data_IF_076739815853
#
_entry.id   IF_076739815853
#
_cell.length_a   1.000
_cell.length_b   1.000
_cell.length_c   1.000
_cell.angle_alpha   90.00
_cell.angle_beta   90.00
_cell.angle_gamma   90.00
#
_symmetry.space_group_name_H-M   'P 1'
#
loop_
_entity.id
_entity.type
_entity.pdbx_description
1 polymer ?
#
# COMPACT_ATOMS: atom_id res chain seq x y z
N UNK A 1 17.57 -18.75 -6.32
CA UNK A 1 17.36 -19.62 -5.05
C UNK A 1 16.20 -19.27 -4.26
N UNK A 2 15.49 -20.63 -4.18
CA UNK A 2 13.93 -20.57 -3.49
C UNK A 2 14.03 -19.85 -1.98
N UNK A 3 13.19 -18.98 -1.21
CA UNK A 3 13.57 -18.91 -0.36
C UNK A 3 12.04 -18.89 0.44
N UNK A 4 11.53 -18.96 1.55
CA UNK A 4 10.64 -19.09 2.42
C UNK A 4 10.35 -17.50 2.91
N UNK A 5 9.45 -17.25 2.44
CA UNK A 5 8.70 -15.28 2.69
C UNK A 5 7.39 -15.27 3.31
N UNK A 6 7.46 -14.41 4.35
CA UNK A 6 5.74 -14.29 4.85
C UNK A 6 5.01 -13.25 3.20
N UNK A 7 4.12 -13.04 3.04
CA UNK A 7 3.02 -12.43 2.30
C UNK A 7 3.77 -11.36 2.30
N UNK A 8 4.11 -10.14 3.50
CA UNK A 8 4.42 -8.98 3.87
C UNK A 8 5.51 -8.76 3.06
N UNK A 9 6.25 -9.82 3.72
CA UNK A 9 8.04 -9.89 3.14
C UNK A 9 7.69 -9.40 1.53
N UNK A 10 7.01 -10.97 0.69
CA UNK A 10 7.05 -10.97 -0.22
C UNK A 10 6.41 -9.52 -1.33
N UNK A 11 5.45 -8.72 -0.68
CA UNK A 11 5.25 -7.72 -1.13
C UNK A 11 6.26 -6.95 -1.03
N UNK A 12 6.87 -6.55 0.06
CA UNK A 12 8.06 -5.51 0.30
C UNK A 12 9.38 -5.74 -1.11
N UNK A 13 9.38 -7.24 -1.13
CA UNK A 13 10.48 -7.84 -1.80
C UNK A 13 10.12 -7.09 -3.51
N UNK A 14 8.79 -7.55 -3.96
CA UNK A 14 7.77 -7.07 -5.04
C UNK A 14 8.03 -5.72 -4.82
N UNK A 15 7.80 -4.73 -4.41
CA UNK A 15 8.41 -3.09 -4.61
C UNK A 15 9.50 -2.68 -4.86
N UNK A 16 10.34 -3.50 -4.07
CA UNK A 16 12.21 -3.28 -4.60
C UNK A 16 12.02 -3.69 -5.89
N UNK A 17 12.17 -4.67 -6.22
CA UNK A 17 12.32 -5.61 -7.61
C UNK A 17 11.71 -4.67 -8.80
N UNK A 18 10.77 -3.99 -8.21
CA UNK A 18 9.66 -2.83 -8.85
C UNK A 18 10.36 -1.29 -9.07
N UNK A 19 11.49 -0.87 -8.29
CA UNK A 19 12.18 0.11 -8.69
C UNK A 19 11.17 1.38 -7.93
N UNK A 20 10.66 0.49 -6.79
CA UNK A 20 9.81 1.80 -5.58
C UNK A 20 10.94 2.35 -5.03
N UNK A 21 11.06 3.28 -4.67
CA UNK A 21 12.16 4.35 -4.15
C UNK A 21 11.30 4.88 -2.88
N UNK A 22 10.40 5.19 -2.91
CA UNK A 22 9.29 6.04 -1.95
C UNK A 22 8.20 5.48 -1.13
N UNK A 23 8.33 4.94 -0.06
CA UNK A 23 7.22 4.25 0.44
C UNK A 23 6.93 5.11 1.75
N UNK A 24 5.14 5.38 1.79
CA UNK A 24 4.59 6.28 3.21
C UNK A 24 3.47 5.34 3.63
N UNK A 25 3.36 5.25 5.16
CA UNK A 25 2.37 4.36 5.55
C UNK A 25 1.83 5.02 6.76
N UNK A 26 0.65 4.14 7.25
CA UNK A 26 0.28 4.63 8.87
C UNK A 26 0.08 2.84 8.52
N UNK A 27 0.96 2.91 10.21
CA UNK A 27 0.36 1.17 11.04
C UNK A 27 -0.38 0.52 11.43
N UNK A 28 -0.74 -0.52 11.07
CA UNK A 28 -2.11 -1.04 11.28
C UNK A 28 -2.04 -2.46 10.81
N UNK A 29 -2.09 -3.45 11.91
CA UNK A 29 -2.19 -5.15 11.32
C UNK A 29 -3.34 -5.61 10.90
N UNK A 30 -3.22 -5.72 9.55
CA UNK A 30 -1.85 -7.04 8.98
C UNK A 30 -0.94 -6.30 8.11
N UNK A 31 -1.00 -4.83 7.61
CA UNK A 31 -0.34 -3.86 6.69
C UNK A 31 1.38 -3.92 7.47
N UNK A 32 1.09 -3.60 8.60
CA UNK A 32 2.82 -3.09 9.39
C UNK A 32 3.92 -3.67 8.78
N UNK A 33 4.29 -5.09 8.25
CA UNK A 33 5.36 -5.11 8.33
C UNK A 33 5.49 -5.17 7.30
N UNK A 34 5.11 -5.23 5.98
CA UNK A 34 5.62 -4.69 4.83
C UNK A 34 5.92 -3.36 4.73
N UNK A 35 5.76 -2.14 5.46
CA UNK A 35 7.17 -1.16 5.46
C UNK A 35 8.42 -1.24 6.06
N UNK A 36 7.83 -1.64 7.43
CA UNK A 36 8.58 -2.44 7.96
C UNK A 36 9.97 -3.56 7.17
N UNK A 37 9.37 -4.35 6.71
CA UNK A 37 10.53 -4.76 5.63
C UNK A 37 11.11 -4.36 4.79
N UNK A 38 10.15 -3.83 3.76
CA UNK A 38 10.89 -2.41 2.63
C UNK A 38 11.87 -1.33 3.27
N UNK A 39 11.37 -0.86 4.60
CA UNK A 39 12.55 -0.50 5.77
C UNK A 39 14.02 -1.10 5.61
N UNK A 40 14.63 -1.90 5.08
CA UNK A 40 15.44 -2.76 5.64
C UNK A 40 16.48 -2.68 3.96
N UNK A 41 15.79 -2.01 2.56
CA UNK A 41 16.57 -1.68 1.66
C UNK A 41 16.76 -0.05 1.22
N UNK A 42 18.28 0.34 1.55
CA UNK A 42 18.76 1.39 1.64
C UNK A 42 18.34 2.32 0.68
N UNK A 43 17.96 1.51 -0.63
CA UNK A 43 17.57 2.55 -1.84
C UNK A 43 16.67 3.18 -1.59
N UNK A 44 15.50 2.76 -0.70
CA UNK A 44 13.90 2.71 -0.65
C UNK A 44 13.59 3.66 0.71
N UNK A 45 13.23 4.99 0.59
CA UNK A 45 13.35 5.77 1.47
C UNK A 45 11.76 5.45 2.29
N UNK A 46 11.53 5.16 3.36
CA UNK A 46 10.27 4.47 3.61
C UNK A 46 9.83 5.74 5.28
N UNK A 47 8.79 5.75 5.09
CA UNK A 47 8.40 6.59 6.64
C UNK A 47 7.17 6.12 7.40
N UNK A 48 7.05 6.49 8.67
CA UNK A 48 5.49 6.67 8.73
C UNK A 48 4.63 7.68 8.75
N UNK A 49 3.59 7.94 8.35
CA UNK A 49 2.36 9.44 8.40
C UNK A 49 1.97 9.67 10.07
N UNK A 50 1.61 10.54 9.87
CA UNK A 50 0.74 10.50 11.29
C UNK A 50 -0.85 9.93 10.90
N UNK A 51 -1.02 9.66 9.13
CA UNK A 51 -2.75 8.90 8.98
C UNK A 51 -2.78 8.25 7.85
N UNK A 52 -3.48 7.48 7.33
CA UNK A 52 -3.63 7.01 6.27
C UNK A 52 -3.68 8.13 4.88
N UNK A 53 -4.57 9.50 5.07
CA UNK A 53 -4.84 10.43 4.01
C UNK A 53 -3.43 11.13 4.22
N UNK A 54 -2.38 11.66 4.72
CA UNK A 54 -1.32 12.10 4.24
C UNK A 54 -0.08 11.14 3.71
N UNK A 55 -0.38 9.53 4.14
CA UNK A 55 0.34 8.61 3.80
C UNK A 55 0.25 8.62 2.25
N UNK A 56 -0.95 8.43 1.88
CA UNK A 56 -1.59 8.36 0.27
C UNK A 56 -1.26 10.21 -0.37
N UNK A 57 -1.58 10.89 0.40
CA UNK A 57 -0.49 11.94 -0.63
C UNK A 57 0.62 12.39 -0.54
N UNK A 58 1.53 11.75 0.55
CA UNK A 58 3.17 11.71 0.45
C UNK A 58 3.56 10.75 -0.99
N UNK A 59 2.99 10.06 -0.79
CA UNK A 59 3.18 8.67 -1.78
C UNK A 59 2.55 9.17 -3.37
N UNK A 60 1.33 9.88 -3.40
CA UNK A 60 0.79 10.83 -4.51
C UNK A 60 2.21 11.91 -4.87
N UNK A 61 2.40 12.70 -3.99
CA UNK A 61 3.37 13.40 -4.28
C UNK A 61 5.11 12.84 -5.24
N UNK A 62 5.30 11.47 -4.19
CA UNK A 62 6.20 11.78 -4.93
C UNK A 62 5.95 10.90 -6.63
N UNK A 63 4.76 10.17 -6.60
CA UNK A 63 4.46 9.92 -7.72
C UNK A 63 4.86 11.57 -9.07
N UNK A 64 4.02 12.03 -8.72
CA UNK A 64 4.06 13.61 -9.42
C UNK A 64 5.43 13.94 -9.55
N UNK A 65 6.40 13.64 -8.87
CA UNK A 65 7.89 13.88 -9.18
C UNK A 65 8.64 12.71 -9.97
N UNK A 66 7.94 11.51 -10.22
CA UNK A 66 8.78 10.85 -11.06
C UNK A 66 9.06 9.45 -10.14
N UNK A 67 8.77 9.24 -8.91
CA UNK A 67 8.97 8.36 -8.46
C UNK A 67 8.07 7.02 -8.12
N UNK A 68 8.51 6.14 -8.64
CA UNK A 68 7.60 4.68 -8.09
C UNK A 68 7.50 4.85 -6.62
N UNK A 69 6.43 4.80 -6.06
CA UNK A 69 5.77 4.95 -4.61
C UNK A 69 4.49 3.94 -4.36
N UNK A 70 4.62 3.79 -3.08
CA UNK A 70 3.81 2.78 -1.99
C UNK A 70 3.37 3.57 -0.88
N UNK A 71 1.92 3.37 -0.54
CA UNK A 71 1.16 3.45 0.25
C UNK A 71 0.83 2.25 0.91
N UNK A 72 0.81 2.02 2.20
CA UNK A 72 0.45 1.02 2.74
C UNK A 72 -0.60 1.56 4.04
N UNK A 73 -1.84 0.46 3.65
CA UNK A 73 -2.76 0.55 4.77
C UNK A 73 -3.67 -0.26 5.46
N UNK A 74 -4.34 -0.96 6.34
CA UNK A 74 -5.62 -1.25 6.40
C UNK A 74 -6.77 -1.09 6.18
N UNK A 75 -7.54 -1.93 5.76
CA UNK A 75 -9.00 -1.38 4.99
C UNK A 75 -9.67 -0.26 6.03
N UNK A 76 -9.55 -0.09 7.55
CA UNK A 76 -10.06 1.15 7.81
C UNK A 76 -9.48 2.49 7.44
N UNK A 77 -8.34 2.48 7.21
CA UNK A 77 -7.00 3.37 7.38
C UNK A 77 -7.71 3.76 5.14
N UNK A 78 -8.42 3.04 4.92
CA UNK A 78 -9.36 3.33 3.35
C UNK A 78 -9.83 4.12 3.25
N UNK A 79 -10.48 4.14 4.82
CA UNK A 79 -11.50 5.07 5.03
C UNK A 79 -11.39 6.54 4.83
N UNK A 80 -9.96 6.58 5.61
CA UNK A 80 -9.33 7.69 6.21
C UNK A 80 -8.79 8.36 4.92
N UNK A 81 -8.49 7.48 4.06
CA UNK A 81 -8.00 7.64 2.71
C UNK A 81 -8.42 7.91 1.58
N UNK A 82 -9.69 8.15 1.65
CA UNK A 82 -10.74 7.96 0.71
C UNK A 82 -10.61 9.49 0.06
N UNK A 83 -10.73 9.78 0.44
CA UNK A 83 -10.61 11.61 0.12
C UNK A 83 -9.54 11.68 -1.44
N UNK A 84 -8.59 11.48 -0.41
CA UNK A 84 -7.07 11.20 -1.53
C UNK A 84 -7.16 10.33 -2.84
N UNK A 85 -7.89 9.12 -2.56
CA UNK A 85 -8.14 8.09 -3.36
C UNK A 85 -9.17 8.17 -4.70
N UNK A 86 -9.99 8.70 -4.52
CA UNK A 86 -10.92 9.33 -5.46
C UNK A 86 -10.49 10.34 -6.53
N UNK A 87 -9.76 11.54 -5.63
CA UNK A 87 -8.85 12.55 -6.49
C UNK A 87 -7.86 11.91 -7.23
N UNK A 88 -6.90 11.40 -6.84
CA UNK A 88 -5.54 10.62 -7.33
C UNK A 88 -6.66 9.91 -8.29
N UNK A 89 -7.33 9.12 -8.28
CA UNK A 89 -8.15 8.22 -9.61
C UNK A 89 -8.27 9.31 -10.70
N UNK A 90 -8.69 10.37 -10.40
CA UNK A 90 -9.52 11.60 -11.89
C UNK A 90 -8.36 11.94 -12.19
N UNK A 91 -7.10 12.82 -11.15
CA UNK A 91 -5.85 13.64 -11.73
C UNK A 91 -5.19 12.39 -12.45
N UNK A 92 -4.91 11.52 -11.92
CA UNK A 92 -3.99 10.56 -12.60
C UNK A 92 -2.14 10.53 -11.77
N UNK A 93 -1.40 9.68 -12.12
CA UNK A 93 -0.25 9.89 -11.60
C UNK A 93 0.54 9.72 -12.52
N UNK A 94 1.99 10.51 -12.55
CA UNK A 94 3.03 10.42 -13.65
C UNK A 94 3.80 9.16 -13.08
N UNK A 95 4.46 8.55 -12.21
CA UNK A 95 4.93 7.57 -11.99
C UNK A 95 4.24 6.35 -11.51
N UNK A 96 4.11 5.19 -11.75
CA UNK A 96 3.92 3.98 -10.82
C UNK A 96 3.59 3.99 -9.40
N UNK A 97 2.37 4.22 -8.72
CA UNK A 97 2.22 4.12 -7.57
C UNK A 97 1.11 2.76 -7.02
N UNK A 98 1.46 2.15 -5.93
CA UNK A 98 0.75 1.15 -5.73
C UNK A 98 0.01 1.66 -3.96
N UNK A 99 -1.20 1.17 -4.29
CA UNK A 99 -1.90 1.52 -2.64
C UNK A 99 -2.07 0.09 -2.38
N UNK A 100 -1.50 -0.13 -1.37
CA UNK A 100 -1.44 -1.59 -0.77
C UNK A 100 -2.64 -1.63 0.62
N UNK A 101 -3.33 -2.26 0.65
CA UNK A 101 -4.53 -2.65 1.27
C UNK A 101 -5.00 -4.33 2.12
N UNK A 102 -4.41 -3.60 3.17
CA UNK A 102 -4.78 -4.87 4.09
C UNK A 102 -6.27 -5.45 4.73
N UNK A 103 -7.16 -6.14 3.89
CA UNK A 103 -8.35 -6.27 4.62
C UNK A 103 -7.94 -7.93 5.62
N UNK A 104 -8.84 -7.57 6.84
CA UNK A 104 -8.66 -8.42 7.89
C UNK A 104 -10.05 -9.12 7.91
N UNK A 105 -10.19 -10.02 7.35
CA UNK A 105 -11.46 -10.62 7.16
C UNK A 105 -11.89 -11.48 8.60
N UNK A 106 -13.32 -11.34 9.27
CA UNK A 106 -13.17 -11.92 10.33
C UNK A 106 -13.18 -11.24 11.60
N UNK A 107 -12.23 -9.90 11.02
CA UNK A 107 -12.10 -8.59 11.97
C UNK A 107 -10.93 -9.17 13.05
N UNK A 108 -9.67 -10.07 12.94
CA UNK A 108 -9.21 -10.49 14.08
C UNK A 108 -8.25 -9.05 14.83
N UNK A 109 -8.12 -8.42 14.79
CA UNK A 109 -7.42 -6.76 14.97
C UNK A 109 -8.09 -5.84 14.54
N UNK A 110 -9.22 -5.67 14.23
CA UNK A 110 -9.62 -4.69 13.92
C UNK A 110 -10.92 -4.52 14.33
N UNK A 111 -11.83 -2.64 14.13
CA UNK A 111 -13.08 -2.79 14.48
C UNK A 111 -14.67 -2.96 13.72
N UNK A 112 -14.31 -3.24 12.81
CA UNK A 112 -15.04 -3.91 11.93
C UNK A 112 -14.49 -4.98 10.50
N UNK A 113 -15.33 -5.40 9.61
CA UNK A 113 -15.11 -6.39 8.42
C UNK A 113 -14.73 -5.29 7.13
N UNK A 114 -14.23 -5.51 5.90
CA UNK A 114 -15.12 -4.54 5.15
C UNK A 114 -14.12 -5.38 3.94
N UNK A 115 -14.91 -5.00 2.58
CA UNK A 115 -14.59 -5.07 1.02
C UNK A 115 -13.55 -4.13 0.34
N UNK A 116 -12.34 -4.19 0.90
CA UNK A 116 -11.75 -3.16 -0.39
C UNK A 116 -12.17 -3.03 -1.91
N UNK A 117 -12.55 -4.23 -2.11
CA UNK A 117 -12.69 -3.97 -3.31
C UNK A 117 -13.71 -3.30 -3.98
N UNK A 118 -14.69 -3.09 -3.10
CA UNK A 118 -15.60 -1.78 -3.78
C UNK A 118 -15.26 -0.89 -3.56
N UNK A 119 -14.14 -0.46 -3.26
CA UNK A 119 -13.30 0.97 -3.20
C UNK A 119 -12.69 1.04 -4.86
N UNK A 120 -11.66 0.04 -4.73
CA UNK A 120 -11.18 -0.19 -6.24
C UNK A 120 -12.09 0.34 -7.56
N UNK A 121 -13.51 -0.79 -7.56
CA UNK A 121 -14.91 -0.23 -7.69
C UNK A 121 -15.15 1.09 -8.41
N UNK A 122 -15.78 1.59 -7.41
CA UNK A 122 -15.76 2.99 -7.25
C UNK A 122 -15.23 3.73 -7.61
N UNK A 123 -13.68 3.96 -7.47
CA UNK A 123 -12.45 4.55 -8.02
C UNK A 123 -12.19 4.75 -9.44
N UNK A 124 -12.78 3.42 -9.94
CA UNK A 124 -12.30 2.93 -11.28
C UNK A 124 -11.01 2.49 -11.10
N UNK A 125 -10.24 2.24 -10.02
CA UNK A 125 -8.97 2.15 -10.54
C UNK A 125 -8.56 0.58 -10.49
N UNK A 126 -7.41 -0.35 -10.81
CA UNK A 126 -7.12 -1.68 -11.43
C UNK A 126 -6.82 -2.26 -9.80
N UNK A 127 -7.45 -3.59 -9.53
CA UNK A 127 -7.29 -4.29 -7.83
C UNK A 127 -6.78 -5.90 -8.41
N UNK A 128 -5.30 -6.02 -8.10
CA UNK A 128 -4.56 -7.18 -7.51
C UNK A 128 -4.63 -7.76 -6.25
N UNK A 129 -5.23 -9.05 -6.10
CA UNK A 129 -5.42 -10.07 -5.14
C UNK A 129 -4.11 -11.33 -5.23
N UNK A 130 -2.73 -10.72 -5.04
CA UNK A 130 -2.45 -12.14 -4.61
C UNK A 130 -2.86 -13.21 -4.20
N UNK A 131 -2.70 -14.87 -4.31
CA UNK A 131 -3.05 -15.70 -3.61
C UNK A 131 -1.99 -16.23 -2.69
N UNK A 132 -0.89 -16.01 -3.18
CA UNK A 132 0.40 -16.44 -2.15
C UNK A 132 1.49 -15.92 -2.24
N UNK A 133 2.43 -15.93 -1.72
CA UNK A 133 4.14 -15.04 -1.72
C UNK A 133 4.56 -15.12 -2.81
N UNK A 134 4.18 -16.12 -4.06
CA UNK A 134 5.26 -15.87 -5.28
C UNK A 134 4.23 -14.90 -6.35
N UNK A 135 2.89 -14.84 -6.03
CA UNK A 135 1.98 -14.02 -6.86
C UNK A 135 1.82 -12.09 -6.41
N UNK A 136 2.27 -12.19 -4.85
CA UNK A 136 2.53 -10.86 -4.64
C UNK A 136 3.99 -10.28 -5.09
#
# INVERSE_FOLDING_TARGET
MKQLMLGNEAVARGLYEAGCSFVSSYPGTPSTEITEAVAKYQEVYAEWAPNEKVAMEAAFGASLAGRRSFCGMKHVGLNVAADPLFTISYTGVNAGMIIGVADDAGMHSSQNEQDSRHYARAAKIPMLEPANSAEA
#
